data_IF_109773624419
#
_entry.id   IF_109773624419
#
_cell.length_a   1.000
_cell.length_b   1.000
_cell.length_c   1.000
_cell.angle_alpha   90.00
_cell.angle_beta   90.00
_cell.angle_gamma   90.00
#
_symmetry.space_group_name_H-M   'P 1'
#
loop_
_entity.id
_entity.type
_entity.pdbx_description
1 polymer ?
#
# COMPACT_ATOMS: atom_id res chain seq x y z
N UNK A 1 -31.58 2.29 39.38
CA UNK A 1 -30.65 2.83 39.17
C UNK A 1 -28.96 1.81 38.90
N UNK A 2 -29.13 0.62 39.64
CA UNK A 2 -27.93 0.08 40.31
C UNK A 2 -27.34 -0.66 38.21
N UNK A 3 -28.73 -1.14 37.77
CA UNK A 3 -28.66 -2.01 36.66
C UNK A 3 -28.41 -0.75 35.23
N UNK A 4 -28.74 0.25 35.45
CA UNK A 4 -28.21 1.40 34.50
C UNK A 4 -26.54 1.68 34.64
N UNK A 5 -25.90 1.88 35.84
CA UNK A 5 -24.62 2.31 35.82
C UNK A 5 -23.83 1.23 35.33
N UNK A 6 -24.74 -0.73 35.64
CA UNK A 6 -23.68 -1.53 34.90
C UNK A 6 -23.64 -1.48 33.71
N UNK A 7 -24.89 -1.04 33.04
CA UNK A 7 -25.06 -1.38 31.37
C UNK A 7 -24.58 -0.15 30.89
N UNK A 8 -24.03 0.94 31.11
CA UNK A 8 -23.15 2.50 30.85
C UNK A 8 -21.71 1.48 31.32
N UNK A 9 -20.99 1.00 31.93
CA UNK A 9 -20.47 0.88 32.61
C UNK A 9 -19.78 -0.64 31.12
N UNK A 10 -20.62 -1.21 31.02
CA UNK A 10 -20.31 -2.40 30.28
C UNK A 10 -20.37 -1.88 28.65
N UNK A 11 -20.94 -0.72 28.53
CA UNK A 11 -20.85 -0.06 26.93
C UNK A 11 -19.35 0.85 27.03
N UNK A 12 -18.98 1.36 27.88
CA UNK A 12 -17.27 1.99 28.02
C UNK A 12 -16.77 1.09 28.01
N UNK A 13 -16.42 -0.16 28.72
CA UNK A 13 -15.45 -0.96 28.29
C UNK A 13 -15.50 -1.94 27.06
N UNK A 14 -16.62 -2.04 26.36
CA UNK A 14 -16.88 -2.76 25.02
C UNK A 14 -15.94 -1.47 23.93
N UNK A 15 -16.45 -0.35 24.17
CA UNK A 15 -16.03 0.82 23.40
C UNK A 15 -14.28 0.58 23.81
N UNK A 16 -13.92 0.60 25.02
CA UNK A 16 -12.61 0.63 25.06
C UNK A 16 -11.79 -0.56 24.39
N UNK A 17 -12.65 -1.53 24.35
CA UNK A 17 -11.95 -3.31 23.79
C UNK A 17 -11.69 -2.91 22.51
N UNK A 18 -12.80 -2.62 21.41
CA UNK A 18 -12.55 -1.63 20.32
C UNK A 18 -11.77 -1.04 19.83
N UNK A 19 -11.31 0.47 20.84
CA UNK A 19 -10.59 0.93 20.06
C UNK A 19 -9.34 0.56 20.77
N UNK A 20 -8.95 -0.60 21.48
CA UNK A 20 -7.47 -1.02 21.90
C UNK A 20 -7.34 -2.00 20.83
N UNK A 21 -7.97 -2.81 20.02
CA UNK A 21 -8.01 -3.51 18.82
C UNK A 21 -8.04 -2.85 17.68
N UNK A 22 -8.11 -1.67 17.39
CA UNK A 22 -8.40 -1.01 16.20
C UNK A 22 -6.27 -0.23 16.72
N UNK A 23 -6.16 0.41 17.89
CA UNK A 23 -4.83 0.41 17.49
C UNK A 23 -3.71 -0.49 17.45
N UNK A 24 -3.68 -1.64 18.30
CA UNK A 24 -3.07 -2.61 18.46
C UNK A 24 -2.65 -3.76 16.65
N UNK A 25 -3.84 -3.42 16.36
CA UNK A 25 -3.81 -4.37 15.21
C UNK A 25 -4.09 -4.04 13.82
N UNK A 26 -5.26 -3.12 13.69
CA UNK A 26 -5.98 -2.34 12.37
C UNK A 26 -4.70 -1.42 11.59
N UNK A 27 -4.40 -0.45 12.87
CA UNK A 27 -3.46 0.94 12.31
C UNK A 27 -2.01 0.52 12.04
N UNK A 28 -1.46 -0.65 12.88
CA UNK A 28 -0.06 -0.74 12.28
C UNK A 28 -0.01 -1.03 10.93
N UNK A 29 -1.21 -1.91 10.34
CA UNK A 29 -1.60 -2.52 8.98
C UNK A 29 -1.97 -1.44 8.48
N UNK A 30 -2.72 -0.52 8.45
CA UNK A 30 -3.07 0.18 7.30
C UNK A 30 -1.76 1.62 7.35
N UNK A 31 -1.04 1.33 8.08
CA UNK A 31 0.13 2.53 8.38
C UNK A 31 1.43 1.66 7.44
N UNK A 32 1.79 0.67 7.59
CA UNK A 32 2.27 -0.44 6.59
C UNK A 32 1.96 -0.37 5.27
N UNK A 33 0.78 -0.56 4.75
CA UNK A 33 -0.30 -0.23 4.15
C UNK A 33 0.23 0.92 3.14
N UNK A 34 0.42 2.20 3.90
CA UNK A 34 0.19 3.49 3.19
C UNK A 34 1.39 3.73 3.45
N UNK A 35 2.35 3.31 3.71
CA UNK A 35 3.61 3.74 3.97
C UNK A 35 4.92 2.65 2.54
N UNK A 36 4.53 1.75 2.40
CA UNK A 36 4.49 0.71 1.19
C UNK A 36 3.99 1.66 -0.31
N UNK A 37 2.55 1.38 -0.43
CA UNK A 37 2.32 2.29 -1.73
C UNK A 37 2.81 3.23 -1.78
N UNK A 38 2.51 4.28 -0.98
CA UNK A 38 3.47 5.37 -1.34
C UNK A 38 5.19 5.79 -1.39
N UNK A 39 5.73 4.65 -0.90
CA UNK A 39 7.03 4.47 -1.19
C UNK A 39 7.31 4.23 -2.73
N UNK A 40 6.20 3.16 -3.16
CA UNK A 40 6.52 2.18 -4.42
C UNK A 40 5.85 3.65 -5.49
N UNK A 41 4.67 4.10 -5.74
CA UNK A 41 4.32 5.07 -5.97
C UNK A 41 5.40 5.91 -6.32
N UNK A 42 6.27 6.84 -5.30
CA UNK A 42 6.95 7.74 -5.21
C UNK A 42 8.34 7.91 -6.30
N UNK A 43 9.02 6.30 -5.82
CA UNK A 43 10.11 6.18 -5.73
C UNK A 43 10.40 5.00 -6.69
N UNK A 44 9.22 4.21 -6.86
CA UNK A 44 9.58 3.08 -8.43
C UNK A 44 8.47 3.95 -9.73
N UNK A 45 7.48 4.59 -9.15
CA UNK A 45 6.59 4.74 -10.26
C UNK A 45 6.82 6.70 -10.74
N UNK A 46 7.71 7.55 -9.83
CA UNK A 46 7.56 8.72 -10.25
C UNK A 46 6.30 9.39 -9.69
N UNK A 47 5.82 9.25 -9.22
CA UNK A 47 4.86 9.88 -9.06
C UNK A 47 5.23 11.20 -7.84
N UNK A 48 4.34 12.66 -8.07
CA UNK A 48 4.28 13.14 -6.94
C UNK A 48 3.83 12.53 -5.77
N UNK A 49 3.98 12.70 -4.40
CA UNK A 49 3.60 12.62 -2.89
C UNK A 49 1.62 12.41 -3.16
N UNK A 50 1.61 13.81 -3.52
CA UNK A 50 0.15 14.31 -3.67
C UNK A 50 -0.90 13.40 -4.45
N UNK A 51 -0.54 12.89 -5.68
CA UNK A 51 -1.04 12.22 -6.61
C UNK A 51 -0.72 10.27 -6.13
N UNK A 52 0.21 10.24 -5.63
CA UNK A 52 0.38 8.90 -5.32
C UNK A 52 -0.44 8.74 -4.14
N UNK A 53 -1.28 9.32 -2.67
CA UNK A 53 -1.87 9.29 -1.91
C UNK A 53 -3.14 9.43 -2.58
N UNK A 54 -3.67 10.25 -3.75
CA UNK A 54 -5.37 9.75 -4.02
C UNK A 54 -5.24 8.86 -5.09
N UNK A 55 -4.50 8.42 -6.08
CA UNK A 55 -4.65 7.21 -6.56
C UNK A 55 -4.28 6.14 -6.20
N UNK A 56 -3.60 6.07 -5.11
CA UNK A 56 -3.31 4.78 -4.83
C UNK A 56 -3.70 4.28 -3.17
N UNK A 57 -3.22 5.05 -2.84
CA UNK A 57 -3.69 4.93 -1.25
C UNK A 57 -5.44 5.30 -0.64
N UNK A 58 -6.01 6.28 -1.16
CA UNK A 58 -7.78 6.79 -1.59
C UNK A 58 -8.11 6.03 -1.95
N UNK A 59 -7.84 5.18 -2.99
CA UNK A 59 -8.42 4.80 -4.46
C UNK A 59 -9.58 4.24 -3.92
N UNK A 60 -9.28 3.24 -3.09
CA UNK A 60 -10.08 2.16 -2.31
C UNK A 60 -11.40 3.20 -1.56
N UNK A 61 -11.72 4.12 -1.08
CA UNK A 61 -12.15 4.59 -0.62
C UNK A 61 -12.53 3.87 0.85
N UNK A 62 -11.59 3.14 1.40
CA UNK A 62 -11.30 2.98 2.71
C UNK A 62 -11.41 4.27 4.10
N UNK A 63 -12.26 4.34 4.56
CA UNK A 63 -12.20 5.88 5.24
C UNK A 63 -11.45 5.51 6.52
N UNK A 64 -10.87 4.44 7.14
CA UNK A 64 -9.99 3.94 7.82
C UNK A 64 -8.87 4.48 7.02
N UNK A 65 -8.66 4.25 5.82
CA UNK A 65 -6.85 5.28 5.32
C UNK A 65 -6.72 6.51 5.64
N UNK A 66 -8.05 7.00 5.09
CA UNK A 66 -7.91 8.69 5.48
C UNK A 66 -7.43 9.74 6.78
N UNK A 67 -7.29 7.94 7.95
CA UNK A 67 -6.57 8.36 8.97
C UNK A 67 -5.45 7.99 9.57
N UNK A 68 -4.62 7.85 8.52
CA UNK A 68 -2.93 7.50 8.04
C UNK A 68 -2.53 8.46 7.75
N UNK A 69 -1.60 8.96 8.68
CA UNK A 69 -0.58 10.37 8.45
C UNK A 69 0.51 9.80 7.71
N UNK A 70 0.84 10.10 6.39
CA UNK A 70 2.59 9.98 5.30
C UNK A 70 2.93 11.17 5.42
N UNK A 71 4.35 10.45 5.56
CA UNK A 71 5.40 11.35 5.88
C UNK A 71 6.65 11.26 4.30
N UNK A 72 7.18 11.95 3.59
CA UNK A 72 8.29 11.42 2.47
C UNK A 72 9.14 12.05 3.09
N UNK A 73 10.20 11.44 2.90
CA UNK A 73 11.97 11.34 2.56
C UNK A 73 12.21 11.76 1.99
N UNK A 74 12.19 12.41 1.11
CA UNK A 74 13.24 12.17 -0.43
C UNK A 74 14.19 12.40 -0.34
N UNK A 75 15.52 12.20 0.69
CA UNK A 75 16.69 12.25 0.83
C UNK A 75 17.06 10.86 0.72
N UNK A 76 16.32 10.75 2.22
CA UNK A 76 16.81 9.21 2.69
C UNK A 76 15.68 8.12 1.40
N UNK A 77 15.20 8.47 0.62
CA UNK A 77 13.85 7.39 -0.09
C UNK A 77 13.41 6.74 0.83
N UNK A 78 12.60 6.99 1.66
CA UNK A 78 12.11 6.43 2.68
C UNK A 78 10.23 7.50 3.01
N UNK A 79 9.43 6.14 3.39
CA UNK A 79 8.46 6.87 3.59
C UNK A 79 7.70 6.41 5.28
N UNK A 80 7.31 7.14 6.07
CA UNK A 80 6.77 6.79 7.34
C UNK A 80 5.40 6.85 7.35
N UNK A 81 4.66 5.79 7.90
CA UNK A 81 3.34 6.37 8.15
C UNK A 81 2.52 5.94 9.61
N UNK A 82 1.49 6.46 9.89
CA UNK A 82 1.23 6.28 11.23
C UNK A 82 -0.28 6.76 11.78
N UNK A 83 -1.28 5.84 12.19
CA UNK A 83 -2.41 6.37 12.79
C UNK A 83 -2.28 7.66 13.98
N UNK A 84 -2.64 8.73 14.10
CA UNK A 84 -2.66 9.59 15.33
C UNK A 84 -1.03 9.77 16.01
N UNK A 85 -0.17 9.41 14.99
CA UNK A 85 1.31 9.16 15.78
C UNK A 85 1.42 8.15 16.48
N UNK A 86 0.94 7.04 16.29
CA UNK A 86 0.99 5.61 17.14
C UNK A 86 1.59 4.36 16.48
N UNK A 87 2.04 3.48 16.51
CA UNK A 87 3.05 2.97 15.63
C UNK A 87 3.95 2.91 13.99
N UNK A 88 4.36 3.78 14.48
CA UNK A 88 4.83 4.23 13.32
C UNK A 88 5.09 3.22 12.16
N UNK A 89 5.43 2.83 11.10
CA UNK A 89 5.70 2.23 10.05
C UNK A 89 6.48 2.99 8.79
N UNK A 90 7.66 2.48 8.67
CA UNK A 90 8.43 2.64 7.68
C UNK A 90 8.46 1.78 6.29
N UNK A 91 8.37 2.53 4.95
CA UNK A 91 8.92 1.52 3.70
C UNK A 91 10.34 2.74 3.17
N UNK A 92 11.28 1.66 3.03
CA UNK A 92 12.25 2.47 2.00
C UNK A 92 12.95 1.50 0.87
N UNK A 93 12.97 2.76 -0.28
CA UNK A 93 13.23 2.12 -1.49
C UNK A 93 14.96 1.65 -1.50
N UNK A 94 15.23 0.91 -2.20
CA UNK A 94 16.60 -0.01 -2.10
C UNK A 94 16.18 -0.51 -3.71
N UNK A 95 17.16 0.20 -4.56
CA UNK A 95 17.43 -0.11 -5.85
C UNK A 95 17.47 -1.34 -6.50
N UNK A 96 16.71 -1.83 -7.23
CA UNK A 96 16.61 -2.87 -8.00
C UNK A 96 15.83 -3.87 -7.28
N UNK A 97 15.20 -3.48 -5.76
CA UNK A 97 14.47 -4.67 -5.09
C UNK A 97 13.16 -3.52 -4.91
N UNK A 98 12.95 -2.73 -5.05
CA UNK A 98 11.95 -1.43 -5.19
C UNK A 98 11.74 -1.44 -3.44
N UNK A 99 10.15 -1.02 -2.58
CA UNK A 99 10.31 -0.77 -1.63
C UNK A 99 9.59 -2.15 -0.20
N UNK A 100 10.66 -1.65 0.64
CA UNK A 100 11.08 -2.74 1.65
C UNK A 100 10.28 -2.30 2.97
N UNK A 101 9.10 -2.67 3.63
CA UNK A 101 8.95 -2.55 4.96
C UNK A 101 10.09 -2.45 5.83
N UNK A 102 9.74 -1.77 7.32
CA UNK A 102 10.15 -1.74 8.46
C UNK A 102 10.03 -0.90 9.23
N UNK A 103 10.00 -1.85 10.75
CA UNK A 103 9.05 -1.73 11.67
C UNK A 103 10.31 -0.59 12.39
N UNK A 104 11.27 -0.22 12.31
CA UNK A 104 12.11 0.76 12.76
C UNK A 104 13.15 1.29 12.24
N UNK A 105 13.79 2.63 12.75
CA UNK A 105 14.89 3.20 12.16
C UNK A 105 15.74 2.42 12.26
N UNK A 106 16.56 1.40 12.89
CA UNK A 106 17.23 0.13 13.07
C UNK A 106 17.37 -0.36 12.28
N UNK A 107 15.97 -1.18 11.84
CA UNK A 107 15.86 -2.14 10.84
C UNK A 107 15.99 -1.32 9.42
N UNK A 108 15.89 0.01 9.38
CA UNK A 108 15.85 0.46 7.98
C UNK A 108 17.40 0.68 7.82
N UNK A 109 18.19 1.13 8.51
CA UNK A 109 20.13 0.74 8.43
C UNK A 109 20.29 -0.71 8.22
N UNK A 110 19.86 -1.65 8.68
CA UNK A 110 19.87 -2.72 8.92
C UNK A 110 20.09 -3.34 7.12
N UNK A 111 18.48 -2.72 6.52
CA UNK A 111 18.06 -3.12 5.30
C UNK A 111 19.08 -2.72 4.09
N UNK A 112 19.48 -1.27 4.36
CA UNK A 112 20.61 -0.47 3.34
C UNK A 112 21.47 -1.00 3.59
N UNK A 113 22.17 -1.66 4.42
CA UNK A 113 23.32 -2.52 4.71
C UNK A 113 23.64 -3.76 4.34
N UNK A 114 22.05 -4.49 4.22
CA UNK A 114 21.84 -5.91 3.70
C UNK A 114 21.24 -6.06 2.31
N UNK A 115 21.80 -4.59 1.45
CA UNK A 115 21.14 -4.69 0.12
C UNK A 115 21.82 -5.69 -1.09
N UNK A 116 21.72 -6.61 -1.27
CA UNK A 116 22.28 -7.49 -2.28
C UNK A 116 22.70 -6.96 -3.47
N UNK A 117 24.42 -7.26 -4.19
CA UNK A 117 24.80 -6.64 -5.37
C UNK A 117 24.15 -7.68 -6.25
N UNK A 118 23.38 -6.85 -6.73
CA UNK A 118 22.31 -8.40 -7.84
C UNK A 118 23.54 -8.31 -8.86
N UNK A 119 23.57 -8.95 -9.58
CA UNK A 119 24.50 -8.70 -10.86
C UNK A 119 23.41 -8.83 -12.13
N UNK A 120 23.55 -7.89 -12.87
CA UNK A 120 22.18 -7.18 -14.04
C UNK A 120 22.49 -8.90 -14.77
N UNK A 121 20.84 -8.76 -14.47
CA UNK A 121 19.90 -9.97 -15.34
C UNK A 121 19.85 -9.81 -16.29
N UNK A 122 20.41 -10.05 -17.47
CA UNK A 122 20.35 -9.83 -19.15
C UNK A 122 18.42 -9.20 -19.08
N UNK A 123 18.25 -8.26 -19.87
CA UNK A 123 16.79 -8.19 -20.16
C UNK A 123 16.72 -9.37 -21.10
N UNK A 124 15.74 -10.30 -20.59
CA UNK A 124 14.72 -11.27 -21.12
C UNK A 124 14.36 -10.44 -22.37
N UNK A 125 14.90 -10.94 -23.56
CA UNK A 125 14.12 -10.47 -24.42
C UNK A 125 12.37 -10.32 -24.30
N UNK A 126 11.91 -9.68 -24.76
CA UNK A 126 10.48 -9.41 -24.49
C UNK A 126 10.50 -10.42 -25.37
N UNK A 127 8.87 -11.12 -24.99
CA UNK A 127 8.82 -12.60 -25.37
C UNK A 127 8.01 -12.03 -26.87
N UNK A 128 8.40 -11.69 -27.97
CA UNK A 128 7.95 -11.37 -29.35
C UNK A 128 7.30 -12.52 -29.66
N UNK A 129 7.16 -13.85 -28.82
CA UNK A 129 6.49 -14.58 -29.03
C UNK A 129 4.94 -14.70 -29.63
N UNK A 130 4.45 -15.22 -31.02
CA UNK A 130 3.04 -15.37 -30.95
C UNK A 130 2.29 -15.62 -30.16
N UNK A 131 1.39 -15.72 -29.50
CA UNK A 131 0.28 -16.15 -28.75
C UNK A 131 0.40 -17.83 -28.99
N UNK A 132 0.70 -18.78 -28.19
CA UNK A 132 0.29 -20.15 -28.04
C UNK A 132 -0.95 -20.05 -28.70
N UNK A 133 -0.82 -21.31 -30.59
CA UNK A 133 -1.58 -21.77 -31.06
C UNK A 133 -3.42 -21.54 -30.67
N UNK A 134 -3.35 -22.52 -29.68
CA UNK A 134 -4.44 -22.46 -28.83
C UNK A 134 -5.15 -21.80 -27.95
N UNK A 135 -4.92 -20.08 -27.99
CA UNK A 135 -5.06 -19.26 -27.22
C UNK A 135 -6.40 -18.72 -27.98
N UNK A 136 -7.46 -18.53 -27.64
CA UNK A 136 -8.30 -17.82 -28.73
C UNK A 136 -8.16 -15.96 -28.35
N UNK A 137 -7.94 -15.14 -29.40
CA UNK A 137 -7.05 -13.98 -29.56
C UNK A 137 -8.01 -12.91 -29.18
N UNK A 138 -9.75 -13.94 -29.90
CA UNK A 138 -11.03 -12.84 -29.41
C UNK A 138 -11.64 -12.65 -28.08
N UNK A 139 -11.13 -14.02 -27.57
CA UNK A 139 -11.83 -13.96 -26.42
C UNK A 139 -10.90 -13.22 -25.17
N UNK A 140 -9.08 -13.35 -25.15
CA UNK A 140 -8.49 -12.89 -24.66
C UNK A 140 -8.61 -11.22 -24.81
N UNK A 141 -8.98 -10.45 -25.96
CA UNK A 141 -8.90 -9.37 -26.49
C UNK A 141 -10.47 -8.83 -25.80
N UNK A 142 -11.74 -9.81 -26.05
CA UNK A 142 -12.12 -8.94 -24.93
C UNK A 142 -12.70 -9.11 -23.35
N UNK A 143 -11.59 -9.75 -22.84
CA UNK A 143 -11.76 -10.14 -21.54
C UNK A 143 -10.93 -8.68 -20.68
N UNK A 144 -9.99 -8.89 -21.74
CA UNK A 144 -8.79 -7.58 -21.55
C UNK A 144 -9.79 -6.45 -21.88
N UNK A 145 -10.51 -5.92 -22.89
CA UNK A 145 -11.11 -4.84 -23.00
C UNK A 145 -12.03 -4.57 -21.93
N UNK A 146 -13.05 -5.67 -21.68
CA UNK A 146 -13.84 -5.62 -20.50
C UNK A 146 -13.22 -5.08 -19.15
N UNK A 147 -11.98 -5.61 -18.88
CA UNK A 147 -10.95 -5.74 -17.75
C UNK A 147 -10.62 -3.87 -17.89
N UNK A 148 -10.84 -2.98 -18.83
CA UNK A 148 -10.18 -2.17 -18.67
C UNK A 148 -11.35 -0.52 -19.18
N UNK A 149 -12.50 -1.74 -19.32
CA UNK A 149 -13.83 -0.98 -18.99
C UNK A 149 -15.22 -0.81 -18.34
N UNK A 150 -14.72 -1.53 -17.24
CA UNK A 150 -15.83 -1.93 -16.37
C UNK A 150 -16.36 -0.65 -16.09
N UNK A 151 -17.73 -0.69 -16.39
CA UNK A 151 -19.04 0.37 -15.71
C UNK A 151 -19.34 0.18 -14.20
N UNK A 152 -19.38 0.96 -13.72
CA UNK A 152 -18.95 1.45 -12.27
C UNK A 152 -18.28 1.68 -11.44
N UNK A 153 -17.06 1.33 -12.02
CA UNK A 153 -15.44 1.65 -11.29
C UNK A 153 -15.22 3.21 -11.62
N UNK A 154 -14.67 3.64 -10.25
CA UNK A 154 -14.30 5.07 -10.86
C UNK A 154 -13.10 5.56 -11.73
N UNK A 155 -13.49 6.73 -12.45
CA UNK A 155 -12.59 7.11 -13.39
C UNK A 155 -10.90 6.68 -13.25
N UNK A 156 -10.88 6.79 -12.07
CA UNK A 156 -9.42 7.24 -11.22
C UNK A 156 -8.59 5.46 -11.53
N UNK A 157 -9.60 4.14 -11.65
CA UNK A 157 -9.20 2.73 -11.20
C UNK A 157 -8.93 2.38 -12.45
N UNK A 158 -9.05 3.34 -13.66
CA UNK A 158 -8.52 2.56 -15.05
C UNK A 158 -7.62 2.16 -15.02
N UNK A 159 -7.50 0.58 -15.12
CA UNK A 159 -6.64 -0.11 -15.38
C UNK A 159 -5.99 0.42 -16.49
N UNK A 160 -4.58 1.10 -17.14
CA UNK A 160 -4.11 1.56 -18.53
C UNK A 160 -2.95 0.20 -18.32
N UNK A 161 -3.25 -0.29 -19.50
CA UNK A 161 -2.76 -1.13 -20.32
C UNK A 161 -1.16 -0.70 -20.46
N UNK A 162 -0.03 -1.52 -20.06
CA UNK A 162 1.79 -0.85 -19.85
C UNK A 162 1.67 -2.03 -21.36
#
# INVERSE_FOLDING_TARGET
MQWIKAIFIGLILIGLSVLAVFFIWLAPVGAAYSAKVMCSAIFVNGLTSTRAREIDVLADNNPLLSLITTNVDLRNQAVSAHAFGFRKRFAIYRPNLGCTLADSPEHIAKLRNSTPVMTPVEPRPLLTTSLPADVDRRALNSILFDAMDEPGLRPERRTRAV
#
